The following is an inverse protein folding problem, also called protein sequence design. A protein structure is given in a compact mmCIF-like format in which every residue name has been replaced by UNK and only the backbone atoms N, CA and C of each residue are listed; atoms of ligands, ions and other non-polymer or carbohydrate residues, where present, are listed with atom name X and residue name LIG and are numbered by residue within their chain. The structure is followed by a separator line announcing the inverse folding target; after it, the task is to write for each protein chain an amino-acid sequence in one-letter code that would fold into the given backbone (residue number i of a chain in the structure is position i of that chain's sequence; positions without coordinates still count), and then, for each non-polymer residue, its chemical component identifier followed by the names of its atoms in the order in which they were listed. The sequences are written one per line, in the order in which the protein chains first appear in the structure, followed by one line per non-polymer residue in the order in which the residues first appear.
data_IF_026599698234
#
_entry.id   IF_026599698234
#
_cell.length_a   1.000
_cell.length_b   1.000
_cell.length_c   1.000
_cell.angle_alpha   90.00
_cell.angle_beta   90.00
_cell.angle_gamma   90.00
#
_symmetry.space_group_name_H-M   'P 1'
#
loop_
_entity.id
_entity.type
_entity.pdbx_description
1 polymer ?
#
# COMPACT_ATOMS: atom_id res chain seq x y z
N UNK A 1 14.94 17.45 -41.89
CA UNK A 1 14.84 15.56 -41.23
C UNK A 1 16.42 15.05 -40.99
N UNK A 2 16.51 14.09 -40.18
CA UNK A 2 15.67 13.90 -39.25
C UNK A 2 15.69 14.08 -37.95
N UNK A 3 14.62 13.92 -36.67
CA UNK A 3 14.57 14.28 -35.77
C UNK A 3 14.93 12.78 -34.88
N UNK A 4 16.38 12.73 -33.64
CA UNK A 4 16.27 11.60 -33.21
C UNK A 4 14.97 11.45 -31.89
N UNK A 5 14.46 10.45 -31.85
CA UNK A 5 13.56 10.77 -31.05
C UNK A 5 13.43 10.06 -29.16
N UNK A 6 14.62 9.75 -28.43
CA UNK A 6 15.19 9.09 -27.92
C UNK A 6 15.41 10.02 -26.95
N UNK A 7 14.41 11.03 -26.30
CA UNK A 7 14.53 12.02 -25.18
C UNK A 7 14.49 11.62 -23.77
N UNK A 8 15.60 10.86 -23.78
CA UNK A 8 15.87 10.19 -21.98
C UNK A 8 17.05 11.23 -22.08
N UNK A 9 16.94 12.12 -20.70
CA UNK A 9 18.12 13.35 -20.58
C UNK A 9 18.65 12.30 -19.45
N UNK A 10 19.73 11.49 -19.26
CA UNK A 10 20.70 10.78 -18.38
C UNK A 10 20.91 12.19 -17.67
N UNK A 11 20.48 11.80 -16.35
CA UNK A 11 20.45 12.85 -15.27
C UNK A 11 21.84 12.80 -15.05
N UNK A 12 22.86 13.72 -14.99
CA UNK A 12 24.31 13.71 -14.53
C UNK A 12 24.13 14.11 -12.95
N UNK A 13 24.64 13.50 -11.78
CA UNK A 13 24.48 14.38 -10.64
C UNK A 13 25.91 15.25 -10.73
N UNK A 14 25.34 16.73 -10.80
CA UNK A 14 26.03 17.74 -9.48
C UNK A 14 26.87 17.16 -9.07
N UNK A 15 28.48 17.00 -9.21
CA UNK A 15 29.79 16.86 -8.30
C UNK A 15 29.58 18.11 -7.21
N UNK A 16 29.19 17.87 -6.20
CA UNK A 16 29.28 19.14 -4.98
C UNK A 16 30.04 18.04 -3.92
N UNK A 17 30.99 18.63 -3.60
CA UNK A 17 32.28 18.56 -2.73
C UNK A 17 31.93 17.90 -1.50
N UNK A 18 32.77 17.11 -1.13
CA UNK A 18 32.52 15.99 -0.40
C UNK A 18 32.79 16.66 1.09
N UNK A 19 31.52 16.85 2.22
CA UNK A 19 31.71 17.21 3.53
C UNK A 19 32.68 16.39 4.54
N UNK A 20 33.48 16.82 5.44
CA UNK A 20 34.62 16.16 5.91
C UNK A 20 33.61 15.39 7.22
N UNK A 21 32.68 15.27 7.53
CA UNK A 21 31.95 14.49 8.94
C UNK A 21 31.65 13.23 8.81
N UNK A 22 32.37 12.18 8.64
CA UNK A 22 32.05 11.02 9.89
C UNK A 22 30.71 10.79 10.60
N UNK A 23 29.81 10.86 10.47
CA UNK A 23 28.55 11.10 11.49
C UNK A 23 28.46 9.82 12.06
N UNK A 24 28.52 9.65 13.75
CA UNK A 24 28.83 8.38 13.99
C UNK A 24 27.02 7.98 14.68
N UNK A 25 26.83 6.82 14.37
CA UNK A 25 25.65 6.23 14.81
C UNK A 25 25.82 5.94 16.32
N UNK A 26 25.01 6.89 17.06
CA UNK A 26 25.06 6.59 18.81
C UNK A 26 23.94 6.00 18.76
N UNK A 27 24.00 4.94 18.80
CA UNK A 27 23.14 3.53 19.44
C UNK A 27 23.29 3.64 21.73
N UNK A 28 22.45 4.88 21.93
CA UNK A 28 21.89 4.36 23.60
C UNK A 28 21.10 3.67 24.26
N UNK A 29 21.81 2.74 24.41
CA UNK A 29 20.66 1.01 24.80
C UNK A 29 20.45 1.26 25.94
N UNK A 30 19.23 1.86 26.28
CA UNK A 30 18.43 1.77 27.19
C UNK A 30 17.43 0.38 27.30
N UNK A 31 17.31 -0.55 28.31
CA UNK A 31 17.01 -1.73 28.64
C UNK A 31 15.16 -0.92 27.99
N UNK A 32 14.82 -1.82 27.31
CA UNK A 32 13.08 -1.47 26.83
C UNK A 32 12.63 -1.15 25.68
N UNK A 33 13.67 -0.82 24.47
CA UNK A 33 13.09 0.01 23.89
C UNK A 33 13.15 -1.01 22.57
N UNK A 34 12.00 -0.65 22.09
CA UNK A 34 11.59 -1.33 20.96
C UNK A 34 12.55 -1.60 19.15
N UNK A 35 12.89 -2.60 19.45
CA UNK A 35 13.71 -3.05 18.12
C UNK A 35 13.80 -2.14 16.53
N UNK A 36 12.46 -1.32 16.89
CA UNK A 36 11.97 -0.57 15.60
C UNK A 36 12.27 1.01 15.71
N UNK A 37 12.60 0.94 15.25
CA UNK A 37 12.91 2.48 15.56
C UNK A 37 12.66 3.59 14.22
N UNK A 38 12.11 4.79 14.39
CA UNK A 38 11.89 5.83 13.17
C UNK A 38 13.10 6.63 12.82
N UNK A 39 12.89 5.69 11.37
CA UNK A 39 14.05 6.70 10.24
C UNK A 39 13.70 8.19 9.99
N UNK A 40 14.41 9.28 10.48
CA UNK A 40 14.19 11.17 9.83
C UNK A 40 14.23 10.70 8.42
N UNK A 41 13.04 11.64 7.49
CA UNK A 41 12.60 11.66 6.40
C UNK A 41 12.49 13.25 6.60
N UNK A 42 13.35 14.30 5.97
CA UNK A 42 12.64 15.74 6.33
C UNK A 42 11.73 15.26 4.74
N UNK A 43 10.38 16.29 5.68
CA UNK A 43 9.45 17.11 4.74
C UNK A 43 9.99 17.31 4.07
N UNK A 44 11.12 18.97 3.63
CA UNK A 44 11.43 19.57 2.74
C UNK A 44 12.11 18.90 1.70
N UNK A 45 12.85 18.10 1.68
CA UNK A 45 13.56 17.10 1.15
C UNK A 45 12.60 16.44 0.11
N UNK A 46 11.40 15.66 0.74
CA UNK A 46 10.55 15.18 0.17
C UNK A 46 10.03 15.87 -0.86
N UNK A 47 9.54 17.06 -0.03
CA UNK A 47 8.52 17.72 -1.05
C UNK A 47 9.00 18.57 -2.52
N UNK A 48 10.57 19.28 -2.19
CA UNK A 48 11.37 19.61 -3.08
C UNK A 48 11.15 18.41 -4.52
N UNK A 49 12.20 16.55 -3.84
CA UNK A 49 12.09 15.31 -4.87
C UNK A 49 10.93 15.74 -5.56
N UNK A 50 10.02 15.37 -5.09
CA UNK A 50 8.16 15.21 -5.31
C UNK A 50 7.96 16.34 -6.15
N UNK A 51 8.14 17.43 -6.24
CA UNK A 51 7.63 18.74 -6.78
C UNK A 51 8.58 19.04 -8.45
N UNK A 52 10.06 18.10 -8.27
CA UNK A 52 10.55 17.88 -9.56
C UNK A 52 10.49 17.29 -10.08
N UNK A 53 9.84 15.97 -10.11
CA UNK A 53 9.05 14.89 -10.89
C UNK A 53 7.61 15.30 -11.58
N UNK A 54 8.10 14.60 -12.92
CA UNK A 54 7.05 15.08 -14.01
C UNK A 54 5.66 13.69 -13.88
N UNK A 55 6.44 12.77 -13.10
CA UNK A 55 5.68 11.64 -13.62
C UNK A 55 6.04 10.84 -11.90
N UNK A 56 4.87 10.12 -11.41
CA UNK A 56 4.91 9.72 -10.03
C UNK A 56 5.67 8.95 -9.68
N UNK A 57 6.31 8.65 -9.07
CA UNK A 57 7.18 7.82 -8.25
C UNK A 57 6.85 6.32 -7.77
N UNK A 58 7.22 5.49 -8.24
CA UNK A 58 6.85 4.39 -6.70
C UNK A 58 7.64 4.57 -5.43
N UNK A 59 7.23 3.85 -4.35
CA UNK A 59 7.87 3.82 -2.99
C UNK A 59 9.51 3.21 -3.28
N UNK A 60 9.63 2.34 -3.63
CA UNK A 60 11.08 1.66 -3.88
C UNK A 60 12.06 3.16 -4.33
N UNK A 61 11.54 3.59 -5.74
CA UNK A 61 11.88 5.01 -6.31
C UNK A 61 12.31 6.01 -5.41
N UNK A 62 11.35 6.27 -4.73
CA UNK A 62 11.63 7.16 -3.64
C UNK A 62 12.16 7.02 -2.73
N UNK A 63 12.45 5.64 -1.88
CA UNK A 63 13.45 5.39 -0.43
C UNK A 63 14.37 5.39 -1.53
N UNK A 64 15.20 4.70 -2.80
CA UNK A 64 16.29 4.56 -3.33
C UNK A 64 16.78 6.15 -3.51
N UNK A 65 16.29 7.12 -3.45
CA UNK A 65 16.67 8.51 -3.70
C UNK A 65 17.03 8.69 -2.44
N UNK A 66 16.16 8.79 -1.63
CA UNK A 66 16.16 9.41 0.18
C UNK A 66 17.46 8.58 1.11
N UNK A 67 17.44 7.08 0.91
CA UNK A 67 18.31 6.21 1.34
C UNK A 67 19.61 6.13 0.79
N UNK A 68 19.77 6.63 -0.24
CA UNK A 68 21.09 6.02 -1.26
C UNK A 68 21.18 4.78 -1.49
N UNK A 69 20.62 4.06 -0.51
CA UNK A 69 20.72 2.65 -1.35
C UNK A 69 20.06 2.23 -2.86
N UNK A 70 20.98 1.90 -3.65
CA UNK A 70 20.89 1.07 -4.57
C UNK A 70 20.02 -0.09 -5.12
N UNK A 71 20.34 -0.82 -4.05
CA UNK A 71 19.46 -2.36 -3.38
C UNK A 71 18.84 -2.35 -2.37
N UNK A 72 17.54 -2.39 -2.26
CA UNK A 72 16.57 -2.44 -0.67
C UNK A 72 16.95 -3.45 -0.10
N UNK A 73 16.65 -3.10 1.33
CA UNK A 73 17.20 -3.65 2.16
C UNK A 73 16.24 -5.81 2.19
N UNK A 74 16.88 -6.48 1.99
CA UNK A 74 16.46 -7.89 2.21
C UNK A 74 15.58 -8.36 3.92
N UNK A 75 15.72 -7.83 4.65
CA UNK A 75 15.27 -7.93 6.09
C UNK A 75 13.94 -7.06 5.95
N UNK A 76 12.94 -8.32 6.80
CA UNK A 76 11.75 -7.62 6.62
C UNK A 76 11.65 -6.75 7.33
N UNK A 77 12.43 -6.31 9.05
CA UNK A 77 12.56 -5.54 9.88
C UNK A 77 13.05 -4.65 9.15
N UNK A 78 14.04 -4.01 8.53
CA UNK A 78 14.42 -2.85 7.71
C UNK A 78 13.38 -2.24 7.01
N UNK A 79 13.10 -3.03 6.12
CA UNK A 79 11.98 -2.91 5.08
C UNK A 79 10.33 -2.53 5.83
N UNK A 80 10.03 -3.20 6.75
CA UNK A 80 8.94 -2.53 7.38
C UNK A 80 9.51 -0.90 8.21
N UNK A 81 10.33 -1.34 8.92
CA UNK A 81 10.90 0.54 9.07
C UNK A 81 11.15 1.27 8.39
N UNK A 82 11.80 1.61 7.48
CA UNK A 82 11.87 2.06 6.18
C UNK A 82 10.57 2.49 5.67
N UNK A 83 9.69 1.49 5.62
CA UNK A 83 8.52 1.89 4.61
C UNK A 83 7.12 2.77 5.25
N UNK A 84 7.44 1.96 7.15
CA UNK A 84 6.43 3.06 8.11
C UNK A 84 7.07 4.32 8.24
N UNK A 85 8.46 4.60 8.16
CA UNK A 85 9.16 6.03 8.12
C UNK A 85 8.97 6.77 7.21
N UNK A 86 8.73 6.47 5.92
CA UNK A 86 8.53 6.99 4.55
C UNK A 86 7.10 7.50 4.97
N UNK A 87 5.80 6.82 5.60
CA UNK A 87 4.97 6.66 4.98
C UNK A 87 4.44 7.50 6.04
N UNK A 88 4.94 7.87 7.82
CA UNK A 88 5.09 8.67 8.41
C UNK A 88 5.38 10.41 7.98
N UNK A 89 6.51 10.43 7.45
CA UNK A 89 6.68 11.25 6.42
C UNK A 89 5.62 11.91 5.39
N UNK A 90 5.61 11.28 4.77
CA UNK A 90 4.50 11.74 3.64
C UNK A 90 3.23 11.86 4.26
N UNK A 91 2.74 11.42 5.61
CA UNK A 91 1.36 12.12 6.22
C UNK A 91 1.13 13.12 6.37
N UNK A 92 2.89 13.43 7.20
CA UNK A 92 2.99 14.85 7.77
C UNK A 92 3.08 16.19 6.71
N UNK A 93 3.82 15.26 5.23
CA UNK A 93 3.96 16.14 4.34
C UNK A 93 2.73 16.76 3.52
N UNK A 94 1.63 15.34 3.54
CA UNK A 94 0.63 15.80 2.94
C UNK A 94 -0.39 16.91 3.41
N UNK A 95 -0.41 17.57 4.43
CA UNK A 95 -0.97 18.28 5.17
C UNK A 95 -0.01 19.81 5.25
N UNK A 96 1.55 19.98 5.34
CA UNK A 96 2.02 20.73 5.14
C UNK A 96 1.81 21.29 3.35
N UNK A 97 1.84 20.60 2.64
CA UNK A 97 1.99 20.73 1.13
C UNK A 97 0.54 21.22 0.70
N UNK A 98 -0.92 21.15 1.29
CA UNK A 98 -1.80 21.28 1.74
C UNK A 98 -2.08 23.01 1.53
N UNK A 99 -1.49 23.02 2.75
CA UNK A 99 -1.53 24.61 3.41
C UNK A 99 -0.54 25.52 1.47
N UNK A 100 0.55 24.99 1.11
CA UNK A 100 1.15 25.42 0.23
C UNK A 100 0.24 25.53 -1.53
N UNK A 101 -0.96 24.75 -1.20
CA UNK A 101 -1.63 24.97 -2.30
C UNK A 101 -1.34 23.31 -3.22
N UNK A 102 -0.96 22.56 -2.62
CA UNK A 102 -0.53 20.85 -3.48
C UNK A 102 -1.47 20.16 -2.45
N UNK A 103 -1.79 18.79 -3.45
CA UNK A 103 -2.33 17.58 -3.12
C UNK A 103 -1.36 16.72 -3.18
N UNK A 104 -1.00 15.49 -2.04
CA UNK A 104 -0.21 14.41 -2.51
C UNK A 104 -0.98 13.48 -2.21
N UNK A 105 -0.52 12.75 -3.59
CA UNK A 105 -1.22 12.15 -3.38
C UNK A 105 -0.47 10.35 -3.51
N UNK A 106 -0.83 9.54 -2.27
CA UNK A 106 0.09 8.52 -1.61
C UNK A 106 -0.25 6.91 -1.83
N UNK A 107 -0.07 6.23 -3.16
CA UNK A 107 -0.39 5.00 -3.71
C UNK A 107 1.44 4.85 -3.71
N UNK A 108 1.38 3.53 -3.41
CA UNK A 108 2.70 2.81 -2.91
C UNK A 108 3.19 2.71 -4.57
N UNK A 109 2.68 2.56 -5.78
CA UNK A 109 2.93 2.58 -7.27
C UNK A 109 2.91 4.09 -7.61
N UNK A 110 2.27 5.17 -7.01
CA UNK A 110 2.26 6.31 -7.63
C UNK A 110 2.37 7.10 -6.45
N UNK A 111 3.81 7.76 -6.27
CA UNK A 111 3.20 8.90 -5.26
C UNK A 111 3.80 10.16 -6.12
N UNK A 112 2.62 10.84 -5.60
CA UNK A 112 3.20 12.29 -6.57
C UNK A 112 2.94 13.41 -5.84
N UNK A 113 3.45 14.86 -6.11
CA UNK A 113 2.54 15.94 -5.77
C UNK A 113 2.24 16.56 -7.01
N UNK A 114 0.56 16.78 -6.91
CA UNK A 114 -0.18 18.00 -7.86
C UNK A 114 -0.51 19.05 -7.19
N UNK A 115 -0.21 20.32 -8.44
CA UNK A 115 -0.90 21.50 -8.02
C UNK A 115 -2.44 21.74 -7.48
N UNK A 116 -3.01 22.19 -6.74
CA UNK A 116 -4.31 22.60 -6.77
C UNK A 116 -4.99 23.43 -7.68
N UNK A 117 -6.18 23.15 -8.37
CA UNK A 117 -6.61 23.91 -9.80
C UNK A 117 -6.93 25.25 -9.51
N UNK A 118 -6.95 25.65 -7.93
CA UNK A 118 -7.21 26.58 -7.87
C UNK A 118 -8.64 27.02 -7.04
N UNK A 119 -8.99 28.21 -6.82
CA UNK A 119 -10.88 29.01 -6.56
C UNK A 119 -11.52 28.52 -7.93
N UNK A 120 -13.03 28.38 -7.37
CA UNK A 120 -13.98 28.45 -8.62
C UNK A 120 -13.40 26.83 -9.95
N UNK A 121 -12.53 25.89 -9.27
CA UNK A 121 -12.20 24.71 -10.35
C UNK A 121 -12.37 23.52 -9.70
N UNK A 122 -12.59 22.54 -10.37
CA UNK A 122 -13.09 21.36 -10.14
C UNK A 122 -11.66 20.58 -9.18
N UNK A 123 -11.82 20.26 -8.28
CA UNK A 123 -10.61 19.44 -7.03
C UNK A 123 -10.79 18.09 -7.32
N UNK A 124 -11.62 17.38 -8.20
CA UNK A 124 -12.03 15.87 -8.71
C UNK A 124 -10.63 15.44 -9.14
N UNK A 125 -9.91 14.90 -8.64
CA UNK A 125 -8.63 14.39 -9.01
C UNK A 125 -8.50 13.02 -9.80
N UNK A 126 -7.48 13.32 -10.98
CA UNK A 126 -7.74 11.65 -11.78
C UNK A 126 -7.00 10.98 -11.51
N UNK A 127 -6.64 9.81 -10.58
CA UNK A 127 -5.35 9.02 -10.67
C UNK A 127 -4.82 8.63 -11.50
N UNK A 128 -5.31 8.30 -13.01
CA UNK A 128 -4.60 7.67 -14.16
C UNK A 128 -3.23 8.91 -14.42
N UNK A 129 -3.98 10.30 -14.89
CA UNK A 129 -3.34 11.23 -15.48
C UNK A 129 -2.58 12.05 -14.61
N UNK A 130 -3.08 11.84 -13.08
CA UNK A 130 -2.20 12.69 -12.07
C UNK A 130 -2.43 14.44 -12.34
N UNK A 131 -3.70 14.35 -13.26
CA UNK A 131 -4.53 16.11 -13.00
C UNK A 131 -5.95 16.46 -11.98
N UNK A 132 -6.02 17.13 -12.39
CA UNK A 132 -7.55 17.71 -12.17
C UNK A 132 -8.09 18.08 -13.22
N UNK A 133 -9.15 17.47 -13.26
CA UNK A 133 -10.90 17.83 -13.88
C UNK A 133 -10.51 19.53 -14.43
N UNK A 134 -10.66 20.18 -13.17
CA UNK A 134 -10.46 21.60 -13.18
C UNK A 134 -11.89 22.24 -14.20
N UNK A 135 -12.39 21.53 -14.40
CA UNK A 135 -13.66 22.17 -14.78
C UNK A 135 -14.28 23.41 -13.90
N UNK A 136 -15.44 24.33 -14.85
CA UNK A 136 -15.82 25.51 -13.75
C UNK A 136 -16.89 24.86 -12.47
N UNK A 137 -16.22 25.44 -11.22
CA UNK A 137 -17.20 25.17 -10.08
C UNK A 137 -17.83 26.35 -9.45
N UNK A 138 -19.20 26.34 -9.49
CA UNK A 138 -19.68 27.60 -9.05
C UNK A 138 -19.28 27.91 -7.58
N UNK A 139 -19.79 26.98 -7.14
CA UNK A 139 -19.59 27.00 -5.59
C UNK A 139 -19.50 26.45 -4.84
N UNK A 140 -18.35 25.35 -5.22
CA UNK A 140 -18.02 23.91 -4.64
C UNK A 140 -16.22 23.73 -5.10
N UNK A 141 -16.14 22.56 -4.38
CA UNK A 141 -14.37 22.02 -4.79
C UNK A 141 -14.34 21.09 -6.14
N UNK A 142 -16.39 20.48 -6.64
CA UNK A 142 -16.29 19.50 -7.42
C UNK A 142 -17.58 20.30 -8.17
N UNK A 143 -16.72 20.39 -9.71
CA UNK A 143 -17.86 20.20 -10.71
C UNK A 143 -19.44 19.51 -10.83
N UNK A 144 -20.63 19.84 -11.64
CA UNK A 144 -21.71 19.61 -11.22
C UNK A 144 -21.52 17.71 -11.74
N UNK A 145 -20.78 17.34 -12.64
CA UNK A 145 -20.98 15.97 -13.24
C UNK A 145 -20.09 15.32 -11.92
N UNK A 146 -18.94 15.62 -11.49
CA UNK A 146 -18.14 15.05 -10.09
C UNK A 146 -19.25 15.06 -8.70
N UNK A 147 -19.84 16.60 -8.55
CA UNK A 147 -20.85 16.45 -7.68
C UNK A 147 -21.76 15.15 -7.82
N UNK A 148 -22.96 15.02 -8.72
CA UNK A 148 -23.43 13.68 -8.85
C UNK A 148 -22.81 12.53 -8.93
N UNK A 149 -21.61 12.25 -9.30
CA UNK A 149 -20.90 10.80 -9.10
C UNK A 149 -20.58 10.57 -7.71
N UNK A 150 -19.76 11.72 -7.00
CA UNK A 150 -19.70 11.19 -5.71
C UNK A 150 -20.82 11.58 -4.60
N UNK A 151 -22.02 11.15 -5.16
CA UNK A 151 -23.18 11.30 -4.08
C UNK A 151 -23.10 11.20 -2.28
N UNK A 152 -23.28 12.64 -2.06
CA UNK A 152 -23.20 12.30 -0.63
C UNK A 152 -22.06 12.43 0.21
N UNK A 153 -21.01 13.11 0.37
CA UNK A 153 -19.94 13.01 1.38
C UNK A 153 -19.70 12.38 2.53
N UNK A 154 -19.08 11.22 2.20
CA UNK A 154 -18.35 9.92 3.06
C UNK A 154 -17.77 10.80 4.21
N UNK A 155 -18.43 10.46 5.52
CA UNK A 155 -17.12 10.55 6.49
C UNK A 155 -15.37 10.61 6.54
N UNK A 156 -14.82 11.88 6.69
CA UNK A 156 -13.62 11.58 6.34
C UNK A 156 -13.15 10.86 7.46
N UNK A 157 -13.13 9.41 7.18
CA UNK A 157 -12.13 8.46 8.70
C UNK A 157 -11.22 7.96 7.67
N UNK A 158 -9.91 8.18 7.86
CA UNK A 158 -8.46 7.88 7.22
C UNK A 158 -7.49 7.14 8.80
N UNK A 159 -7.89 6.08 8.53
CA UNK A 159 -7.49 4.62 9.98
C UNK A 159 -5.69 4.73 9.19
N UNK A 160 -5.24 4.80 8.37
CA UNK A 160 -4.21 4.84 7.69
C UNK A 160 -3.14 6.03 8.21
N UNK A 161 -3.73 7.47 8.09
CA UNK A 161 -3.45 8.40 8.80
C UNK A 161 -3.23 8.21 10.28
N UNK A 162 -4.41 7.90 10.81
CA UNK A 162 -3.79 7.53 12.08
C UNK A 162 -3.13 6.30 12.82
N UNK A 163 -3.37 5.50 11.89
CA UNK A 163 -1.80 4.34 12.04
C UNK A 163 -0.46 5.11 11.78
N UNK A 164 0.14 5.62 10.77
CA UNK A 164 1.38 6.61 10.08
C UNK A 164 1.46 7.57 11.05
N UNK A 165 0.64 8.66 11.18
CA UNK A 165 1.05 9.64 12.02
C UNK A 165 1.26 9.15 13.78
N UNK A 166 1.20 8.35 14.40
CA UNK A 166 1.34 7.99 15.53
C UNK A 166 2.80 7.26 15.63
N UNK A 167 3.69 8.19 16.00
CA UNK A 167 5.22 6.67 15.89
C UNK A 167 5.09 5.74 16.43
N UNK A 168 4.69 5.70 17.48
CA UNK A 168 4.72 4.34 18.55
C UNK A 168 4.44 3.02 17.79
N UNK A 169 3.52 3.33 17.07
CA UNK A 169 2.91 2.25 16.01
C UNK A 169 4.01 1.86 15.01
N UNK A 170 5.08 1.61 15.03
CA UNK A 170 6.23 1.35 14.39
C UNK A 170 6.70 0.29 15.41
N UNK A 171 6.35 0.00 16.41
CA UNK A 171 6.53 -0.98 17.29
C UNK A 171 5.54 -2.16 16.59
N UNK A 172 4.53 -1.87 15.68
CA UNK A 172 3.63 -2.94 15.19
C UNK A 172 4.31 -3.85 14.62
N UNK A 173 5.28 -3.37 13.62
CA UNK A 173 6.86 -4.14 12.97
C UNK A 173 7.09 -6.31 13.85
N UNK A 174 6.90 -5.51 14.98
CA UNK A 174 7.22 -6.71 15.73
C UNK A 174 6.63 -7.36 16.38
N UNK A 175 4.72 -7.27 16.04
CA UNK A 175 3.88 -7.70 16.60
C UNK A 175 3.28 -8.90 15.68
N UNK A 176 3.30 -10.60 16.27
CA UNK A 176 2.93 -11.38 15.65
C UNK A 176 1.46 -11.70 14.65
N UNK A 177 0.73 -10.82 14.76
CA UNK A 177 -0.36 -10.12 14.19
C UNK A 177 -0.05 -9.76 12.48
N UNK A 178 1.40 -9.54 12.06
CA UNK A 178 1.27 -8.47 11.02
C UNK A 178 1.93 -9.70 10.44
N UNK A 179 2.90 -10.79 11.13
CA UNK A 179 3.35 -11.89 10.54
C UNK A 179 2.16 -12.69 10.23
N UNK A 180 1.30 -13.29 10.51
CA UNK A 180 -0.10 -13.73 10.49
C UNK A 180 -0.14 -13.29 9.10
N UNK A 181 -0.51 -12.05 9.08
CA UNK A 181 -1.66 -10.89 7.80
C UNK A 181 -0.88 -11.05 6.59
N UNK A 182 0.69 -10.52 6.84
CA UNK A 182 1.68 -11.08 5.39
C UNK A 182 1.72 -13.00 5.02
N UNK A 183 1.79 -13.69 6.07
CA UNK A 183 1.50 -15.15 5.36
C UNK A 183 0.43 -15.22 4.46
N UNK A 184 -0.94 -14.67 5.16
CA UNK A 184 -2.24 -14.88 4.59
C UNK A 184 -2.34 -14.27 2.81
N UNK A 185 -1.97 -13.09 3.29
CA UNK A 185 -1.47 -12.37 1.98
C UNK A 185 -0.57 -13.10 0.49
N UNK A 186 0.39 -13.34 1.23
CA UNK A 186 1.80 -13.99 0.32
C UNK A 186 0.68 -15.24 -0.22
N UNK A 187 0.05 -16.32 1.16
CA UNK A 187 -0.35 -17.60 0.09
C UNK A 187 -1.69 -17.14 -0.53
N UNK A 188 -2.35 -16.13 -0.45
CA UNK A 188 -3.38 -15.86 -1.27
C UNK A 188 -2.64 -15.18 -2.83
N UNK A 189 -1.44 -14.24 -2.88
CA UNK A 189 -1.03 -14.07 -3.81
C UNK A 189 -0.31 -14.95 -4.83
N UNK A 190 -0.03 -16.19 -3.92
CA UNK A 190 0.95 -17.29 -5.19
C UNK A 190 -0.73 -18.17 -5.68
N UNK A 191 -1.30 -18.52 -4.49
CA UNK A 191 -2.33 -19.57 -5.04
C UNK A 191 -3.73 -18.86 -4.90
N UNK A 192 -3.90 -17.98 -5.74
CA UNK A 192 -4.87 -16.98 -6.20
C UNK A 192 -6.22 -17.53 -6.94
N UNK A 193 -5.53 -18.72 -8.04
CA UNK A 193 -6.80 -19.02 -9.46
C UNK A 193 -6.66 -20.36 -8.44
N UNK A 194 -6.03 -20.84 -7.04
CA UNK A 194 -6.53 -22.36 -6.58
C UNK A 194 -7.32 -22.19 -5.37
N UNK A 195 -7.52 -21.29 -5.01
CA UNK A 195 -8.46 -20.23 -3.47
C UNK A 195 -9.46 -19.74 -4.47
N UNK A 196 -9.81 -19.43 -5.64
CA UNK A 196 -10.69 -18.87 -6.44
C UNK A 196 -11.44 -20.05 -6.52
N UNK A 197 -11.39 -21.33 -7.15
CA UNK A 197 -11.26 -22.62 -7.45
C UNK A 197 -11.99 -23.53 -6.56
N UNK A 198 -11.63 -23.19 -5.44
CA UNK A 198 -11.88 -23.91 -3.82
C UNK A 198 -13.26 -22.79 -3.06
N UNK A 199 -13.30 -21.59 -3.23
CA UNK A 199 -14.13 -20.84 -3.08
C UNK A 199 -15.38 -21.05 -3.76
N UNK A 200 -15.01 -21.52 -5.03
CA UNK A 200 -16.56 -21.73 -5.94
C UNK A 200 -16.71 -23.03 -5.95
N UNK A 201 -15.77 -24.01 -5.56
CA UNK A 201 -16.19 -25.23 -5.35
C UNK A 201 -17.27 -25.38 -3.66
N UNK A 202 -16.71 -24.62 -2.93
CA UNK A 202 -17.91 -24.59 -1.45
C UNK A 202 -19.08 -23.59 -1.97
N UNK A 203 -19.14 -22.45 -2.79
CA UNK A 203 -20.13 -21.83 -3.12
C UNK A 203 -20.17 -20.58 -1.95
N UNK A 204 -18.52 -20.23 -1.96
CA UNK A 204 -18.71 -19.26 -0.94
C UNK A 204 -17.74 -17.85 -1.46
N UNK A 205 -18.04 -16.64 -1.69
CA UNK A 205 -17.72 -15.43 -2.08
C UNK A 205 -16.67 -14.70 -1.04
N UNK A 206 -17.19 -14.40 0.31
CA UNK A 206 -16.63 -13.82 1.35
C UNK A 206 -16.50 -14.58 3.24
N UNK A 207 -16.10 -15.95 2.66
CA UNK A 207 -16.29 -16.68 4.21
C UNK A 207 -15.52 -16.17 5.33
N UNK A 208 -15.23 -16.45 6.33
CA UNK A 208 -14.61 -16.67 7.43
C UNK A 208 -15.08 -17.96 7.94
N UNK A 209 -13.91 -18.20 8.73
CA UNK A 209 -13.39 -19.74 9.26
C UNK A 209 -14.66 -20.38 9.58
N UNK A 210 -15.07 -20.15 10.46
CA UNK A 210 -16.77 -20.59 10.72
C UNK A 210 -17.90 -21.26 9.70
N UNK A 211 -17.41 -20.05 8.70
CA UNK A 211 -18.44 -20.48 7.53
C UNK A 211 -17.96 -21.58 6.88
N UNK A 212 -16.22 -21.94 6.72
CA UNK A 212 -15.42 -22.60 6.21
C UNK A 212 -15.82 -23.91 6.78
N UNK A 213 -15.58 -24.39 7.74
CA UNK A 213 -15.47 -25.29 8.42
C UNK A 213 -17.74 -25.65 8.50
N UNK A 214 -18.17 -25.24 8.42
CA UNK A 214 -19.37 -25.33 8.38
C UNK A 214 -19.80 -25.84 6.91
N UNK A 215 -19.51 -25.24 5.77
CA UNK A 215 -19.81 -25.77 4.48
C UNK A 215 -18.96 -26.93 4.28
N UNK A 216 -17.92 -27.31 4.92
CA UNK A 216 -17.12 -28.54 4.66
C UNK A 216 -17.90 -29.92 5.00
N UNK A 217 -18.59 -29.49 6.41
CA UNK A 217 -19.04 -30.54 6.63
C UNK A 217 -20.48 -31.30 6.14
N UNK A 218 -20.96 -29.63 5.55
CA UNK A 218 -22.32 -30.02 4.87
C UNK A 218 -22.26 -30.78 3.69
N UNK A 219 -20.79 -30.24 2.93
CA UNK A 219 -20.36 -31.15 1.82
C UNK A 219 -19.87 -32.29 1.98
N UNK A 220 -19.21 -32.54 3.18
CA UNK A 220 -18.84 -34.06 3.10
C UNK A 220 -20.33 -35.42 3.49
N UNK A 221 -21.19 -34.36 3.80
CA UNK A 221 -22.20 -35.55 4.14
C UNK A 221 -22.90 -35.80 2.82
N UNK A 222 -22.70 -34.93 1.99
CA UNK A 222 -23.25 -35.25 0.56
C UNK A 222 -22.05 -36.10 -0.39
N UNK A 223 -20.62 -36.41 -0.59
CA UNK A 223 -19.81 -36.57 -0.99
C UNK A 223 -19.03 -37.93 -0.43
N UNK A 224 -19.80 -38.12 0.56
CA UNK A 224 -19.68 -39.52 1.77
C UNK A 224 -19.30 -40.75 0.80
N UNK A 225 -18.17 -41.78 0.38
CA UNK A 225 -18.46 -42.42 -0.69
C UNK A 225 -19.26 -43.33 -0.50
N UNK A 226 -19.78 -44.19 0.88
CA UNK A 226 -20.87 -44.98 1.00
C UNK A 226 -22.24 -44.41 0.31
N UNK A 227 -22.12 -43.40 0.18
CA UNK A 227 -23.37 -42.94 -0.03
C UNK A 227 -23.62 -42.32 -2.01
N UNK A 228 -22.14 -42.70 -2.30
CA UNK A 228 -22.23 -42.37 -3.86
C UNK A 228 -21.59 -43.76 -4.36
N UNK A 229 -21.70 -44.74 -3.78
CA UNK A 229 -21.22 -46.32 -4.25
C UNK A 229 -19.33 -46.33 -4.64
N UNK A 230 -18.65 -46.00 -3.48
CA UNK A 230 -17.73 -45.86 -4.12
C UNK A 230 -17.36 -44.97 -4.76
N UNK A 231 -17.47 -44.34 -5.27
CA UNK A 231 -16.85 -43.14 -5.86
C UNK A 231 -16.52 -42.12 -4.27
N UNK A 232 -15.04 -41.86 -4.63
CA UNK A 232 -14.26 -40.91 -3.42
C UNK A 232 -13.61 -39.75 -4.36
N UNK A 233 -13.76 -39.47 -5.61
CA UNK A 233 -13.50 -38.27 -6.49
C UNK A 233 -13.43 -36.83 -5.74
N UNK A 234 -14.96 -37.18 -5.73
CA UNK A 234 -15.67 -35.76 -4.62
C UNK A 234 -15.00 -35.58 -3.16
N UNK A 235 -15.28 -36.66 -2.90
CA UNK A 235 -14.57 -36.35 -1.08
C UNK A 235 -12.80 -36.20 -1.11
N UNK A 236 -12.51 -36.38 -1.90
CA UNK A 236 -10.83 -36.03 -2.34
C UNK A 236 -10.48 -34.48 -3.11
N UNK A 237 -11.54 -34.14 -3.55
CA UNK A 237 -11.71 -32.92 -4.09
C UNK A 237 -11.93 -31.63 -2.78
N UNK A 238 -13.21 -32.13 -2.17
CA UNK A 238 -13.61 -31.03 -0.97
C UNK A 238 -11.98 -31.41 0.12
N UNK A 239 -11.62 -32.72 0.39
CA UNK A 239 -10.59 -32.11 1.14
C UNK A 239 -9.50 -30.98 0.44
N UNK A 240 -9.50 -31.65 -0.38
CA UNK A 240 -7.84 -30.86 -1.09
C UNK A 240 -8.70 -29.20 -0.90
N UNK A 241 -9.72 -28.76 -1.49
CA UNK A 241 -10.10 -27.43 -1.34
C UNK A 241 -10.56 -26.90 0.23
N UNK A 242 -10.95 -28.04 0.85
CA UNK A 242 -10.73 -27.48 2.38
C UNK A 242 -9.34 -27.03 2.94
N UNK A 243 -8.37 -27.86 2.82
CA UNK A 243 -6.92 -27.56 2.91
C UNK A 243 -6.46 -26.16 2.71
N UNK A 244 -6.57 -25.90 1.19
CA UNK A 244 -6.15 -24.56 0.60
C UNK A 244 -7.20 -23.58 1.09
N UNK A 245 -8.24 -23.86 1.34
CA UNK A 245 -8.95 -22.74 2.65
C UNK A 245 -8.75 -22.62 4.19
N UNK A 246 -8.25 -23.87 4.47
CA UNK A 246 -7.48 -23.14 5.92
C UNK A 246 -5.98 -22.64 6.21
N UNK A 247 -5.36 -22.61 4.83
CA UNK A 247 -4.07 -21.90 4.80
C UNK A 247 -4.15 -20.33 4.84
N UNK A 248 -5.74 -20.18 4.65
CA UNK A 248 -6.03 -18.66 3.87
C UNK A 248 -7.09 -17.89 5.59
N UNK A 249 -7.81 -18.67 5.77
CA UNK A 249 -8.78 -18.49 6.68
C UNK A 249 -8.53 -19.11 8.05
N UNK A 250 -7.23 -19.22 8.40
CA UNK A 250 -7.40 -19.63 9.53
C UNK A 250 -6.84 -18.22 10.63
N UNK A 251 -7.05 -17.25 10.50
CA UNK A 251 -6.95 -15.75 10.91
C UNK A 251 -8.13 -15.25 11.45
#
# INVERSE_FOLDING_TARGET
MARDPSGIRRFMPHRRERTPWGGRIEMTHGRGQSPYALVHFDTADLFDILRSCTAPLMEIELLRVLTGETRMPSSRKRLFTIHFSLYHALYRLKEEAGTLGFYLHMDPMRIRLARLPGRRRCHHYIEASGDYCAMASDNGLLCDIHVMESGNALPSFDPLRDFYTNPENISFGGETILEKLMKGVIVYALKSGEIESALTFFGLRRPNLKRVKQRYHELARVYHPDLNRGDDSMMKELNRSYQVLMEVYVI
#
